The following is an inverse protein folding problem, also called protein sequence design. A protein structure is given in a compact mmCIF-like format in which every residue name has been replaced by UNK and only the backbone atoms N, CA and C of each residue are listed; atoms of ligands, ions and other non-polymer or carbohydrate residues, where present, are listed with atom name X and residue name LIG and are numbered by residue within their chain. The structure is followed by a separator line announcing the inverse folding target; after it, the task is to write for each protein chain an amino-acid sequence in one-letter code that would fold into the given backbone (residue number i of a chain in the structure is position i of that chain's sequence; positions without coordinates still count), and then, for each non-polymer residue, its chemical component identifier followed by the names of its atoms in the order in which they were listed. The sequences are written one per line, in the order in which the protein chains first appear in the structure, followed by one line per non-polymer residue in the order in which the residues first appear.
data_IF_801111558507
#
_entry.id   IF_801111558507
#
_cell.length_a   1.000
_cell.length_b   1.000
_cell.length_c   1.000
_cell.angle_alpha   90.00
_cell.angle_beta   90.00
_cell.angle_gamma   90.00
#
_symmetry.space_group_name_H-M   'P 1'
#
loop_
_entity.id
_entity.type
_entity.pdbx_description
1 polymer ?
#
# COMPACT_ATOMS: atom_id res chain seq x y z
N UNK A 1 22.46 8.72 3.13
CA UNK A 1 21.14 8.37 2.45
C UNK A 1 20.46 7.26 3.74
N UNK A 2 18.87 7.56 4.10
CA UNK A 2 18.41 6.83 5.11
C UNK A 2 17.73 5.95 4.94
N UNK A 3 18.40 5.03 5.54
CA UNK A 3 17.46 3.56 5.47
C UNK A 3 16.52 3.88 5.66
N UNK A 4 15.55 2.84 4.59
CA UNK A 4 14.13 3.39 5.46
C UNK A 4 13.96 1.48 6.06
N UNK A 5 13.87 1.64 7.01
CA UNK A 5 13.23 0.60 8.01
C UNK A 5 12.32 -0.20 7.82
N UNK A 6 11.92 -1.38 7.89
CA UNK A 6 10.86 -2.38 7.84
C UNK A 6 9.92 -1.77 8.71
N UNK A 7 10.36 -1.52 9.88
CA UNK A 7 8.44 -0.63 10.54
C UNK A 7 8.44 0.46 10.03
N UNK A 8 9.30 1.25 9.19
CA UNK A 8 8.49 2.87 8.50
C UNK A 8 7.83 1.91 7.44
N UNK A 9 8.27 0.94 6.48
CA UNK A 9 7.86 0.34 5.55
C UNK A 9 6.20 0.13 5.41
N UNK A 10 5.86 -0.86 6.64
CA UNK A 10 4.60 -1.55 7.42
C UNK A 10 4.12 -0.57 7.43
N UNK A 11 4.84 0.80 8.54
CA UNK A 11 3.93 1.76 8.16
C UNK A 11 3.57 2.75 7.21
N UNK A 12 3.86 2.92 6.28
CA UNK A 12 3.80 3.35 4.93
C UNK A 12 3.03 2.28 4.13
N UNK A 13 2.56 0.96 4.09
CA UNK A 13 1.53 -0.05 3.72
C UNK A 13 0.42 0.31 4.30
N UNK A 14 0.43 0.24 5.68
CA UNK A 14 -1.05 0.96 6.07
C UNK A 14 -1.03 1.90 6.06
N UNK A 15 -0.51 3.38 5.89
CA UNK A 15 -1.32 4.34 6.22
C UNK A 15 -2.04 4.10 4.59
N UNK A 16 -1.15 3.97 3.28
CA UNK A 16 -1.60 3.39 1.89
C UNK A 16 -3.05 2.45 2.19
N UNK A 17 -3.12 1.80 2.74
CA UNK A 17 -4.58 1.16 2.74
C UNK A 17 -5.44 2.31 3.56
N UNK A 18 -5.38 2.39 4.71
CA UNK A 18 -6.15 3.75 5.26
C UNK A 18 -6.36 4.30 4.18
N UNK A 19 -6.23 5.31 3.11
CA UNK A 19 -5.70 6.19 2.48
C UNK A 19 -6.77 5.10 0.92
N UNK A 20 -6.88 4.18 0.65
CA UNK A 20 -6.96 3.99 -0.66
C UNK A 20 -8.38 4.10 -1.42
N UNK A 21 -9.71 4.62 -0.18
CA UNK A 21 -10.74 4.59 -0.78
C UNK A 21 -10.61 6.33 -1.19
N UNK A 22 -10.06 7.09 -0.53
CA UNK A 22 -10.13 8.59 -0.30
C UNK A 22 -9.31 8.76 -1.55
N UNK A 23 -8.26 7.56 -1.91
CA UNK A 23 -6.99 8.24 -3.25
C UNK A 23 -8.40 7.99 -4.87
N UNK A 24 -9.42 6.53 -4.40
CA UNK A 24 -10.26 6.61 -5.50
C UNK A 24 -11.18 7.05 -5.52
N UNK A 25 -11.84 8.12 -4.19
CA UNK A 25 -13.11 9.23 -4.58
C UNK A 25 -12.23 10.30 -5.97
N UNK A 26 -13.11 9.88 -6.81
CA UNK A 26 -13.27 11.51 -8.24
C UNK A 26 -12.97 12.10 -7.51
N UNK A 27 -13.26 12.91 -5.98
CA UNK A 27 -13.04 14.68 -5.86
C UNK A 27 -12.00 14.88 -5.37
N UNK A 28 -10.76 14.25 -5.43
CA UNK A 28 -9.33 14.71 -4.97
C UNK A 28 -8.46 14.34 -6.10
N UNK A 29 -8.78 16.32 -7.07
CA UNK A 29 -8.25 16.55 -8.01
C UNK A 29 -7.71 17.74 -7.82
N UNK A 30 -6.17 17.73 -7.50
CA UNK A 30 -5.81 18.92 -7.69
C UNK A 30 -4.64 19.11 -9.31
N UNK A 31 -4.32 19.61 -9.96
CA UNK A 31 -3.54 19.42 -11.11
C UNK A 31 -2.37 18.87 -10.98
N UNK A 32 -1.58 19.48 -9.62
CA UNK A 32 -0.21 20.37 -9.58
C UNK A 32 0.74 18.17 -9.26
N UNK A 33 0.09 16.99 -9.42
CA UNK A 33 0.68 16.15 -8.51
C UNK A 33 0.81 15.15 -9.51
N UNK A 34 1.29 15.42 -10.94
CA UNK A 34 1.85 14.54 -11.77
C UNK A 34 2.88 13.13 -11.62
N UNK A 35 3.79 13.46 -10.78
CA UNK A 35 4.64 12.71 -9.97
C UNK A 35 4.32 11.79 -9.11
N UNK A 36 3.41 12.45 -8.04
CA UNK A 36 2.72 12.05 -7.08
C UNK A 36 1.57 11.56 -7.69
N UNK A 37 1.07 11.52 -8.34
CA UNK A 37 0.24 10.49 -9.18
C UNK A 37 0.64 8.82 -9.81
N UNK A 38 1.67 8.87 -9.95
CA UNK A 38 2.86 7.77 -10.35
C UNK A 38 2.48 6.86 -8.91
N UNK A 39 3.32 7.20 -7.56
CA UNK A 39 3.07 7.00 -6.73
C UNK A 39 2.09 6.41 -5.70
N UNK A 40 0.79 7.45 -6.12
CA UNK A 40 -0.34 7.08 -5.65
C UNK A 40 -1.12 5.76 -6.32
N UNK A 41 -1.26 5.83 -7.64
CA UNK A 41 -1.31 4.82 -8.29
C UNK A 41 -0.72 3.54 -8.49
N UNK A 42 0.58 4.06 -8.13
CA UNK A 42 1.07 2.22 -8.12
C UNK A 42 0.83 1.63 -6.76
N UNK A 43 0.61 2.21 -5.79
CA UNK A 43 0.49 2.02 -4.26
C UNK A 43 -1.19 1.25 -4.64
N UNK A 44 -2.41 2.01 -5.29
CA UNK A 44 -3.20 1.55 -5.48
C UNK A 44 -3.51 0.03 -6.16
N UNK A 45 -2.33 0.15 -7.31
CA UNK A 45 -2.54 -1.46 -7.99
C UNK A 45 -1.98 -2.23 -7.51
N UNK A 46 -0.98 -1.83 -6.52
CA UNK A 46 -0.30 -2.91 -5.12
C UNK A 46 -1.49 -3.47 -4.11
N UNK A 47 -1.84 -2.89 -3.97
CA UNK A 47 -3.20 -3.36 -3.28
C UNK A 47 -4.05 -4.08 -3.75
N UNK A 48 -4.27 -3.41 -4.94
CA UNK A 48 -5.18 -4.56 -5.97
C UNK A 48 -4.71 -5.65 -6.64
N UNK A 49 -3.71 -5.77 -6.62
CA UNK A 49 -2.95 -7.23 -7.04
C UNK A 49 -2.93 -8.30 -5.41
N UNK A 50 -2.44 -7.43 -4.56
CA UNK A 50 -2.74 -8.33 -3.14
C UNK A 50 -4.26 -8.77 -2.70
N UNK A 51 -5.19 -7.58 -3.39
CA UNK A 51 -6.56 -7.86 -3.10
C UNK A 51 -6.77 -9.60 -4.13
N UNK A 52 -6.25 -9.51 -5.46
CA UNK A 52 -6.46 -10.31 -6.33
C UNK A 52 -5.56 -11.72 -5.55
N UNK A 53 -4.74 -11.81 -5.20
CA UNK A 53 -3.90 -12.73 -4.65
C UNK A 53 -4.62 -13.37 -3.55
N UNK A 54 -5.38 -12.24 -2.57
CA UNK A 54 -6.04 -13.24 -1.50
C UNK A 54 -7.47 -13.43 -2.16
N UNK A 55 -8.23 -12.84 -3.04
CA UNK A 55 -9.01 -13.48 -3.58
C UNK A 55 -8.87 -14.58 -4.01
N UNK A 56 -7.64 -15.19 -4.57
CA UNK A 56 -7.46 -16.46 -5.38
C UNK A 56 -7.39 -17.55 -4.25
N UNK A 57 -6.46 -16.98 -2.84
CA UNK A 57 -5.83 -17.90 -2.07
C UNK A 57 -6.97 -18.43 -0.97
N UNK A 58 -7.71 -17.50 -0.09
CA UNK A 58 -8.39 -16.57 1.05
C UNK A 58 -9.57 -16.02 0.94
N UNK A 59 -10.23 -16.01 0.04
CA UNK A 59 -11.55 -15.07 0.01
C UNK A 59 -12.19 -14.63 1.18
N UNK A 60 -12.20 -15.08 2.44
CA UNK A 60 -12.38 -14.75 3.89
C UNK A 60 -11.33 -13.89 4.03
N UNK A 61 -9.93 -14.14 4.03
CA UNK A 61 -8.62 -12.83 4.16
C UNK A 61 -9.07 -11.71 3.58
N UNK A 62 -9.40 -11.71 2.27
CA UNK A 62 -9.91 -10.62 1.19
C UNK A 62 -10.96 -9.71 1.92
N UNK A 63 -11.90 -10.64 2.39
CA UNK A 63 -13.18 -10.09 2.56
C UNK A 63 -12.55 -9.28 4.07
N UNK A 64 -11.76 -9.80 5.03
CA UNK A 64 -11.15 -8.89 6.03
C UNK A 64 -10.56 -8.11 5.82
N UNK A 65 -9.75 -7.78 4.83
CA UNK A 65 -8.93 -6.92 4.36
C UNK A 65 -9.53 -5.43 4.49
N UNK A 66 -10.80 -6.00 3.24
CA UNK A 66 -11.03 -5.04 3.13
C UNK A 66 -12.07 -4.29 4.13
N UNK A 67 -13.06 -4.84 4.96
CA UNK A 67 -13.47 -4.44 5.98
C UNK A 67 -12.31 -3.91 7.28
N UNK A 68 -11.78 -4.17 7.04
CA UNK A 68 -10.39 -3.90 8.80
C UNK A 68 -9.71 -1.65 8.33
N UNK A 69 -9.80 -1.92 6.78
CA UNK A 69 -9.24 -1.22 6.34
C UNK A 69 -9.96 0.18 5.17
N UNK A 70 -11.23 -0.50 5.46
CA UNK A 70 -12.53 0.27 4.60
C UNK A 70 -12.10 0.30 3.51
N UNK A 71 -11.86 -0.40 2.49
CA UNK A 71 -10.96 -0.33 1.33
C UNK A 71 -13.00 -0.29 0.03
N UNK A 72 -13.46 -1.10 0.94
CA UNK A 72 -15.37 -0.69 0.13
C UNK A 72 -15.90 -0.12 0.44
N UNK A 73 -16.02 -0.04 2.31
CA UNK A 73 -16.87 0.62 2.96
C UNK A 73 -15.92 1.72 3.92
N UNK A 74 -16.39 3.18 4.02
CA UNK A 74 -16.46 3.90 5.75
C UNK A 74 -15.94 2.96 6.42
N UNK A 75 -14.60 3.58 7.04
CA UNK A 75 -14.10 2.73 8.41
C UNK A 75 -15.50 3.99 9.52
N UNK A 76 -15.85 3.22 10.31
CA UNK A 76 -16.46 3.66 11.53
C UNK A 76 -15.31 5.05 12.43
N UNK A 77 -15.65 6.40 12.22
CA UNK A 77 -14.70 7.39 13.18
C UNK A 77 -14.86 6.90 14.70
N UNK A 78 -15.78 6.49 15.37
CA UNK A 78 -15.58 6.31 16.75
C UNK A 78 -15.25 5.26 17.15
N UNK A 79 -15.38 4.09 16.19
CA UNK A 79 -14.57 2.83 16.75
C UNK A 79 -13.01 2.52 16.48
N UNK A 80 -12.21 2.27 17.79
CA UNK A 80 -11.06 1.80 17.71
C UNK A 80 -10.85 0.34 16.95
N UNK A 81 -9.15 0.17 16.65
CA UNK A 81 -9.20 -0.97 15.67
C UNK A 81 -9.27 -2.15 15.98
N UNK A 82 -9.25 -2.20 17.68
CA UNK A 82 -9.47 -3.46 18.32
C UNK A 82 -11.02 -3.73 18.47
N UNK A 83 -12.03 -2.50 18.71
CA UNK A 83 -13.08 -3.38 18.39
C UNK A 83 -14.10 -3.62 17.08
N UNK A 84 -12.97 -3.30 16.19
CA UNK A 84 -13.45 -3.77 14.34
C UNK A 84 -12.97 -5.04 14.53
N UNK A 85 -11.32 -5.33 15.07
CA UNK A 85 -11.18 -6.66 15.08
C UNK A 85 -12.22 -8.05 15.98
N UNK A 86 -12.86 -7.36 16.65
CA UNK A 86 -13.77 -8.24 17.75
C UNK A 86 -14.94 -8.57 16.76
N UNK A 87 -15.29 -7.23 16.40
CA UNK A 87 -16.51 -7.70 15.67
C UNK A 87 -16.47 -8.42 14.19
N UNK A 88 -15.10 -8.56 13.43
CA UNK A 88 -14.74 -9.03 12.68
C UNK A 88 -14.41 -10.67 12.85
N UNK A 89 -13.93 -10.84 14.00
CA UNK A 89 -13.63 -12.63 14.11
C UNK A 89 -15.43 -13.07 14.76
N UNK A 90 -16.10 -12.27 15.88
CA UNK A 90 -17.54 -12.87 15.36
C UNK A 90 -18.36 -13.25 13.58
N UNK A 91 -17.80 -12.11 12.99
CA UNK A 91 -18.75 -12.01 12.09
C UNK A 91 -17.52 -12.82 10.97
N UNK A 92 -16.93 -13.39 11.47
CA UNK A 92 -16.04 -14.13 10.29
C UNK A 92 -15.88 -15.62 10.96
N UNK A 93 -16.52 -15.77 12.25
CA UNK A 93 -15.47 -16.96 12.65
C UNK A 93 -14.61 -17.50 12.50
N UNK A 94 -13.38 -16.38 13.07
CA UNK A 94 -12.25 -16.52 12.95
C UNK A 94 -12.01 -16.16 13.90
N UNK A 95 -11.08 -16.16 15.17
CA UNK A 95 -10.84 -16.18 16.54
C UNK A 95 -9.28 -14.83 16.16
N UNK A 96 -9.97 -14.49 17.26
CA UNK A 96 -9.12 -12.64 17.22
C UNK A 96 -7.25 -13.39 16.84
N UNK A 97 -6.35 -13.83 17.57
CA UNK A 97 -5.29 -14.14 17.22
C UNK A 97 -4.77 -14.56 16.03
N UNK A 98 -6.11 -15.45 15.23
CA UNK A 98 -5.42 -15.58 13.58
C UNK A 98 -6.01 -14.13 12.99
N UNK A 99 -6.94 -13.23 13.44
CA UNK A 99 -7.21 -12.20 13.02
C UNK A 99 -5.96 -11.63 13.15
N UNK A 100 -4.97 -10.95 14.13
CA UNK A 100 -3.86 -10.43 14.41
C UNK A 100 -2.86 -10.94 13.43
N UNK A 101 -2.46 -11.96 12.95
CA UNK A 101 -1.95 -12.65 11.94
C UNK A 101 -2.19 -12.34 10.48
N UNK A 102 -3.37 -12.70 10.29
CA UNK A 102 -3.59 -12.04 9.02
C UNK A 102 -3.83 -10.42 8.93
N UNK A 103 -3.77 -9.60 9.76
CA UNK A 103 -3.15 -8.36 9.52
C UNK A 103 -1.94 -8.02 9.01
N UNK A 104 -0.90 -8.84 9.72
CA UNK A 104 0.03 -8.73 9.62
C UNK A 104 0.33 -9.31 8.43
N UNK A 105 0.17 -10.47 8.07
CA UNK A 105 -0.05 -11.49 6.80
C UNK A 105 -0.27 -10.25 5.38
N UNK A 106 -1.20 -9.42 5.76
CA UNK A 106 -2.40 -8.21 4.53
C UNK A 106 -1.01 -7.10 4.34
N UNK A 107 -0.07 -6.52 5.57
CA UNK A 107 0.48 -5.90 5.72
C UNK A 107 2.12 -5.99 4.24
N UNK A 108 2.26 -7.36 4.44
CA UNK A 108 3.49 -7.77 4.22
C UNK A 108 2.71 -8.08 2.89
N UNK A 109 1.96 -8.51 1.99
CA UNK A 109 1.73 -9.08 0.57
C UNK A 109 1.78 -7.85 0.06
N UNK A 110 1.35 -6.69 1.02
CA UNK A 110 0.91 -4.94 0.29
C UNK A 110 2.36 -5.04 -0.10
N UNK A 111 2.96 -5.03 0.79
CA UNK A 111 4.40 -4.45 0.71
C UNK A 111 5.10 -5.08 -0.40
N UNK A 112 4.83 -6.40 -0.35
CA UNK A 112 5.80 -7.19 -1.41
C UNK A 112 5.22 -6.62 -2.60
N UNK A 113 3.80 -6.87 -3.26
CA UNK A 113 3.19 -6.16 -4.28
C UNK A 113 4.21 -4.43 -4.41
N UNK A 114 4.41 -3.56 -3.67
CA UNK A 114 4.46 -2.22 -3.44
C UNK A 114 6.60 -2.37 -3.55
N UNK A 115 7.02 -3.12 -3.28
CA UNK A 115 8.43 -3.49 -4.23
C UNK A 115 8.71 -4.08 -5.14
N UNK A 116 7.62 -5.27 -5.50
CA UNK A 116 7.58 -5.88 -7.41
C UNK A 116 7.14 -4.36 -8.02
N UNK A 117 6.13 -4.05 -7.75
CA UNK A 117 6.38 -2.02 -8.35
C UNK A 117 7.09 -1.26 -8.54
N UNK A 118 8.43 -1.64 -7.73
CA UNK A 118 9.35 -0.76 -7.56
C UNK A 118 8.97 0.58 -6.47
N UNK A 119 7.68 0.69 -6.22
CA UNK A 119 7.10 1.32 -4.99
C UNK A 119 8.06 1.57 -3.61
N UNK A 120 8.96 0.37 -3.04
CA UNK A 120 9.49 0.51 -1.82
C UNK A 120 10.90 -0.20 -2.06
N UNK A 121 11.67 0.49 -2.40
CA UNK A 121 12.99 -0.66 -1.72
C UNK A 121 13.27 -1.77 -0.70
N UNK A 122 13.72 -2.44 -0.69
CA UNK A 122 13.86 -3.54 0.38
C UNK A 122 15.17 -3.46 1.46
N UNK A 123 15.77 -2.33 0.89
CA UNK A 123 17.26 -1.50 1.19
C UNK A 123 18.07 -0.44 1.11
N UNK A 124 16.30 0.37 0.56
CA UNK A 124 16.83 1.69 0.86
C UNK A 124 17.54 2.63 -0.57
N UNK A 125 17.14 1.23 -1.52
CA UNK A 125 17.55 1.58 -3.12
C UNK A 125 16.04 1.98 -3.73
N UNK A 126 15.88 3.13 -4.24
CA UNK A 126 14.68 3.86 -4.54
C UNK A 126 15.28 4.10 -6.32
N UNK A 127 15.68 3.24 -7.64
CA UNK A 127 15.92 3.52 -8.90
C UNK A 127 14.90 4.19 -9.03
N UNK A 128 14.75 5.80 -8.44
CA UNK A 128 14.32 6.55 -9.88
C UNK A 128 15.05 7.33 -10.21
N UNK A 129 15.22 7.04 -11.53
CA UNK A 129 15.74 7.65 -12.71
C UNK A 129 15.23 7.51 -14.04
N UNK A 130 14.61 8.65 -14.52
CA UNK A 130 15.07 8.32 -16.17
C UNK A 130 16.40 8.77 -16.04
N UNK A 131 17.01 7.99 -16.43
CA UNK A 131 18.92 8.65 -17.17
C UNK A 131 18.47 9.77 -18.10
N UNK A 132 17.99 11.11 -18.05
CA UNK A 132 18.19 12.00 -18.79
C UNK A 132 20.33 11.81 -19.58
N UNK A 133 20.44 10.96 -20.27
CA UNK A 133 21.50 11.31 -21.47
C UNK A 133 21.86 12.59 -21.28
N UNK A 134 22.86 13.21 -21.11
CA UNK A 134 23.27 14.11 -21.88
C UNK A 134 24.95 13.92 -21.67
N UNK A 135 25.72 12.74 -21.64
CA UNK A 135 26.86 13.38 -22.36
C UNK A 135 27.00 14.16 -23.10
N UNK A 136 27.70 15.63 -22.75
CA UNK A 136 28.57 16.27 -23.80
C UNK A 136 30.09 16.18 -23.33
N UNK A 137 30.62 14.72 -24.21
CA UNK A 137 32.41 14.69 -24.50
C UNK A 137 32.12 16.00 -25.85
N UNK A 138 33.24 16.59 -25.70
CA UNK A 138 33.85 17.37 -26.73
C UNK A 138 32.36 18.35 -27.71
N UNK A 139 32.91 19.76 -28.14
CA UNK A 139 34.63 20.07 -28.50
C UNK A 139 33.93 21.71 -28.73
N UNK A 140 35.31 22.99 -28.61
CA UNK A 140 36.16 23.41 -29.26
C UNK A 140 36.78 24.19 -28.24
N UNK A 141 38.41 24.44 -28.69
CA UNK A 141 38.95 25.74 -28.87
C UNK A 141 38.71 26.80 -29.44
N UNK A 142 38.97 27.99 -28.98
CA UNK A 142 40.03 29.04 -29.20
C UNK A 142 40.07 29.97 -28.43
#
# INVERSE_FOLDING_TARGET
MKATTLPHLRAEAKRQLLNYRRNQSKIYRPAAMRAERGAVTGWQNAIDAARTYFRAADPVKERFMSRLFGLDAPLPRSQPTRARMIRLSLELSVSESTLYKWREDILEIVLYAAIEAGLAGLFGLRTSAPEDGAYTEGETHD
#
